data_IF_293697671699
#
_entry.id   IF_293697671699
#
_cell.length_a   1.000
_cell.length_b   1.000
_cell.length_c   1.000
_cell.angle_alpha   90.00
_cell.angle_beta   90.00
_cell.angle_gamma   90.00
#
_symmetry.space_group_name_H-M   'P 1'
#
loop_
_entity.id
_entity.type
_entity.pdbx_description
1 polymer ?
#
# COMPACT_ATOMS: atom_id res chain seq x y z
N UNK A 1 64.50 -10.73 7.15
CA UNK A 1 63.45 -11.03 5.71
C UNK A 1 62.18 -10.07 7.05
N UNK A 2 61.57 -8.94 6.22
CA UNK A 2 61.32 -8.90 5.42
C UNK A 2 59.88 -9.63 5.06
N UNK A 3 58.69 -9.19 4.94
CA UNK A 3 58.26 -7.47 4.58
C UNK A 3 57.51 -7.04 5.14
N UNK A 4 57.37 -4.95 4.97
CA UNK A 4 56.43 -4.09 5.33
C UNK A 4 55.78 -4.23 4.43
N UNK A 5 53.78 -3.92 4.59
CA UNK A 5 53.39 -2.89 3.28
C UNK A 5 52.28 -2.27 4.50
N UNK A 6 52.80 -0.49 4.41
CA UNK A 6 51.78 0.37 4.74
C UNK A 6 50.40 0.52 4.02
N UNK A 7 50.03 1.17 4.17
CA UNK A 7 48.36 1.79 3.78
C UNK A 7 48.35 2.09 2.33
N UNK A 8 47.09 1.78 2.07
CA UNK A 8 45.90 2.21 0.75
C UNK A 8 44.99 2.47 1.06
N UNK A 9 44.57 3.65 1.58
CA UNK A 9 44.32 4.92 1.40
C UNK A 9 43.56 4.64 -0.14
N UNK A 10 42.76 5.56 0.31
CA UNK A 10 41.66 6.09 -0.93
C UNK A 10 41.33 5.00 -2.21
N UNK A 11 40.01 4.30 -2.18
CA UNK A 11 39.50 4.25 -4.08
C UNK A 11 38.73 5.51 -4.05
N UNK A 12 39.03 6.13 -5.04
CA UNK A 12 38.58 7.46 -5.16
C UNK A 12 36.87 6.81 -6.49
N UNK A 13 35.83 7.58 -5.87
CA UNK A 13 34.70 7.38 -6.59
C UNK A 13 34.46 8.38 -8.16
N UNK A 14 35.55 7.61 -8.93
CA UNK A 14 35.23 8.53 -10.34
C UNK A 14 35.81 7.73 -11.42
N UNK A 15 35.82 6.27 -11.50
CA UNK A 15 36.04 5.84 -13.22
C UNK A 15 35.08 4.73 -12.67
N UNK A 16 33.45 5.01 -12.86
CA UNK A 16 32.77 4.07 -13.44
C UNK A 16 31.98 4.83 -14.36
N UNK A 17 31.97 4.08 -15.82
CA UNK A 17 31.44 4.30 -16.99
C UNK A 17 30.04 4.65 -16.85
N UNK A 18 29.89 5.71 -16.79
CA UNK A 18 28.12 6.00 -16.53
C UNK A 18 27.78 5.75 -17.84
N UNK A 19 27.92 5.27 -19.02
CA UNK A 19 27.28 5.45 -20.95
C UNK A 19 27.60 4.00 -21.23
N UNK A 20 26.59 3.75 -21.54
CA UNK A 20 25.96 2.88 -22.52
C UNK A 20 26.85 3.18 -23.73
N UNK A 21 27.77 2.46 -24.66
CA UNK A 21 27.93 3.31 -25.70
C UNK A 21 27.14 3.19 -27.03
N UNK A 22 26.15 2.99 -26.92
CA UNK A 22 24.77 2.66 -27.87
C UNK A 22 24.04 3.98 -27.60
N UNK A 23 24.16 5.20 -28.30
CA UNK A 23 23.81 6.75 -27.81
C UNK A 23 22.28 6.13 -29.19
N UNK A 24 21.29 6.05 -28.65
CA UNK A 24 19.85 6.28 -29.04
C UNK A 24 18.78 6.95 -28.56
N UNK A 25 19.19 8.10 -27.78
CA UNK A 25 17.96 8.79 -27.13
C UNK A 25 16.98 9.10 -27.96
N UNK A 26 15.33 8.32 -27.64
CA UNK A 26 14.34 8.56 -28.46
C UNK A 26 13.01 8.20 -27.11
N UNK A 27 12.66 9.52 -27.20
CA UNK A 27 11.24 9.70 -26.46
C UNK A 27 11.45 9.83 -24.98
N UNK A 28 12.42 11.17 -24.40
CA UNK A 28 11.90 11.99 -23.52
C UNK A 28 10.63 12.27 -22.89
N UNK A 29 10.03 11.06 -22.65
CA UNK A 29 8.86 11.72 -21.41
C UNK A 29 9.41 11.89 -19.95
N UNK A 30 8.88 12.40 -19.12
CA UNK A 30 9.20 13.05 -18.01
C UNK A 30 9.17 11.79 -16.95
N UNK A 31 10.36 11.38 -16.97
CA UNK A 31 10.22 9.94 -15.37
C UNK A 31 10.73 10.75 -14.36
N UNK A 32 9.33 10.93 -13.88
CA UNK A 32 9.35 11.61 -12.35
C UNK A 32 9.29 9.79 -11.42
N UNK A 33 10.28 9.30 -11.44
CA UNK A 33 10.73 8.79 -10.36
C UNK A 33 10.85 8.98 -9.21
N UNK A 34 9.29 8.95 -8.55
CA UNK A 34 9.38 9.47 -6.70
C UNK A 34 9.83 8.19 -5.79
N UNK A 35 10.94 8.47 -5.38
CA UNK A 35 11.70 7.44 -4.34
C UNK A 35 11.53 7.99 -2.89
N UNK A 36 10.04 7.20 -2.52
CA UNK A 36 9.55 7.51 -0.99
C UNK A 36 10.67 6.70 -0.39
N UNK A 37 10.89 7.13 0.85
CA UNK A 37 11.75 6.60 2.02
C UNK A 37 10.55 6.44 2.74
N UNK A 38 9.51 4.91 3.08
CA UNK A 38 8.99 5.10 4.08
C UNK A 38 9.72 4.29 5.34
N UNK A 39 9.23 5.18 5.96
CA UNK A 39 9.32 4.58 7.74
C UNK A 39 8.08 3.49 8.04
N UNK A 40 8.21 2.69 8.71
CA UNK A 40 7.09 1.78 8.53
C UNK A 40 5.84 2.60 9.87
N UNK A 41 4.89 2.90 9.04
CA UNK A 41 4.05 4.12 9.25
C UNK A 41 2.56 2.98 10.69
N UNK A 42 3.03 1.81 11.05
CA UNK A 42 1.79 0.85 11.13
C UNK A 42 2.13 0.90 13.04
N UNK A 43 2.56 1.37 12.92
CA UNK A 43 3.04 1.68 14.65
C UNK A 43 2.61 3.05 15.34
N UNK A 44 1.81 3.80 14.93
CA UNK A 44 1.36 4.81 15.90
C UNK A 44 0.13 5.69 14.89
N UNK A 45 -0.90 4.31 15.29
CA UNK A 45 -2.24 4.74 15.70
C UNK A 45 -2.07 5.00 17.76
N UNK A 46 -1.92 5.89 18.31
CA UNK A 46 -1.72 5.83 19.79
C UNK A 46 -3.59 5.63 19.99
N UNK A 47 -3.45 4.86 21.04
CA UNK A 47 -4.40 4.71 22.02
C UNK A 47 -5.13 5.18 22.32
N UNK A 48 -5.88 6.25 22.30
CA UNK A 48 -6.47 7.39 22.88
C UNK A 48 -6.81 7.33 24.44
N UNK A 49 -5.88 6.43 25.22
CA UNK A 49 -6.25 6.00 26.64
C UNK A 49 -5.04 6.98 27.49
N UNK A 50 -5.28 8.42 27.27
CA UNK A 50 -4.68 9.41 28.04
C UNK A 50 -5.76 9.39 29.25
N UNK A 51 -5.38 8.87 30.54
CA UNK A 51 -6.15 9.59 31.85
C UNK A 51 -4.86 11.12 32.06
N UNK A 52 -4.98 12.19 31.58
CA UNK A 52 -4.87 13.28 32.46
C UNK A 52 -5.89 14.41 31.60
N UNK A 53 -6.40 15.33 32.12
CA UNK A 53 -7.16 16.52 32.06
C UNK A 53 -6.86 17.45 31.02
N UNK A 54 -6.83 17.57 29.60
CA UNK A 54 -7.14 18.61 29.43
C UNK A 54 -8.28 18.68 27.84
N UNK A 55 -8.62 19.60 28.01
CA UNK A 55 -10.14 19.86 27.68
C UNK A 55 -10.21 19.51 26.13
N UNK A 56 -10.58 18.54 25.49
CA UNK A 56 -11.37 18.08 24.42
C UNK A 56 -12.26 18.70 23.91
N UNK A 57 -12.65 19.49 22.60
CA UNK A 57 -13.65 19.97 22.58
C UNK A 57 -14.81 19.29 22.19
N UNK A 58 -16.26 19.02 22.61
CA UNK A 58 -16.90 17.71 22.46
C UNK A 58 -17.54 17.78 21.17
N UNK A 59 -17.36 18.07 20.49
CA UNK A 59 -17.84 18.38 19.27
C UNK A 59 -17.16 17.98 17.49
N UNK A 60 -16.55 16.97 18.08
CA UNK A 60 -16.57 16.08 17.07
C UNK A 60 -17.42 14.51 17.25
N UNK A 61 -18.14 15.16 16.95
CA UNK A 61 -19.15 13.19 16.05
C UNK A 61 -18.16 12.96 15.75
N UNK A 62 -18.16 11.98 16.08
CA UNK A 62 -17.47 10.46 15.33
C UNK A 62 -18.14 10.42 13.64
N UNK A 63 -17.78 10.88 12.95
CA UNK A 63 -18.51 11.31 11.23
C UNK A 63 -18.05 9.64 11.28
N UNK A 64 -20.02 8.98 11.57
CA UNK A 64 -20.27 7.54 10.97
C UNK A 64 -19.71 7.28 9.39
N UNK A 65 -18.86 6.12 9.21
CA UNK A 65 -18.58 6.24 8.32
C UNK A 65 -18.99 6.00 7.05
N UNK A 66 -18.99 6.59 5.76
CA UNK A 66 -19.72 6.15 4.83
C UNK A 66 -19.18 5.96 3.85
N UNK A 67 -19.62 4.72 2.80
CA UNK A 67 -19.08 3.98 1.46
C UNK A 67 -18.97 5.00 0.46
N UNK A 68 -19.57 6.35 0.41
CA UNK A 68 -19.41 7.41 -0.74
C UNK A 68 -18.62 8.10 -0.68
N UNK A 69 -17.27 7.99 0.61
CA UNK A 69 -15.98 8.71 0.88
C UNK A 69 -14.96 7.72 0.63
N UNK A 70 -14.86 6.57 0.21
CA UNK A 70 -14.49 5.65 -0.48
C UNK A 70 -13.58 6.05 -1.96
N UNK A 71 -12.43 5.96 -1.95
CA UNK A 71 -11.40 6.00 -3.16
C UNK A 71 -12.04 5.01 -4.23
N UNK A 72 -12.48 4.71 -5.69
CA UNK A 72 -12.78 4.15 -6.43
C UNK A 72 -11.64 3.96 -7.10
N UNK A 73 -11.34 2.62 -7.28
CA UNK A 73 -9.78 1.80 -8.45
C UNK A 73 -9.98 0.96 -8.82
N UNK A 74 -9.44 1.13 -9.56
CA UNK A 74 -8.42 -0.70 -9.83
C UNK A 74 -6.82 -0.94 -10.70
N UNK A 75 -6.54 -2.15 -9.99
CA UNK A 75 -5.25 -2.21 -10.35
C UNK A 75 -5.13 -3.19 -11.68
N UNK A 76 -4.20 -2.91 -12.49
CA UNK A 76 -3.59 -3.51 -13.50
C UNK A 76 -1.95 -3.99 -13.49
N UNK A 77 -1.72 -5.43 -13.90
CA UNK A 77 -0.55 -5.79 -13.89
C UNK A 77 -0.40 -6.12 -15.37
N UNK A 78 0.41 -5.50 -16.03
CA UNK A 78 0.71 -5.45 -17.68
C UNK A 78 -1.48 -5.08 -17.84
N UNK A 79 -1.58 -5.80 -18.82
CA UNK A 79 -3.21 -5.52 -18.82
C UNK A 79 -3.86 -6.69 -18.62
N UNK A 80 -3.87 -6.92 -17.62
CA UNK A 80 -4.59 -7.42 -16.62
C UNK A 80 -5.34 -7.01 -15.22
N UNK A 81 -6.53 -6.84 -15.02
CA UNK A 81 -7.16 -6.21 -13.87
C UNK A 81 -6.87 -6.92 -12.81
N UNK A 82 -6.15 -7.06 -11.97
CA UNK A 82 -5.88 -7.55 -10.99
C UNK A 82 -6.79 -7.27 -9.66
N UNK A 83 -7.13 -6.21 -9.56
CA UNK A 83 -8.31 -5.80 -8.27
C UNK A 83 -9.04 -4.49 -9.11
N UNK A 84 -10.09 -4.58 -8.04
CA UNK A 84 -11.35 -3.67 -8.27
C UNK A 84 -11.97 -3.37 -7.01
N UNK A 85 -12.02 -1.89 -7.08
CA UNK A 85 -13.01 -1.69 -5.82
C UNK A 85 -13.77 -0.56 -6.42
N UNK A 86 -15.04 -0.30 -5.97
CA UNK A 86 -15.94 0.21 -6.80
C UNK A 86 -17.11 0.45 -5.73
N UNK A 87 -17.98 1.47 -6.25
CA UNK A 87 -18.61 1.56 -4.97
C UNK A 87 -20.16 0.35 -4.38
N UNK A 88 -19.84 -0.52 -5.72
CA UNK A 88 -20.97 -1.68 -5.73
C UNK A 88 -20.76 -2.42 -5.03
N UNK A 89 -19.24 -2.91 -4.19
CA UNK A 89 -18.54 -3.48 -3.90
C UNK A 89 -19.29 -4.09 -1.69
N UNK A 90 -19.55 -5.55 -1.43
CA UNK A 90 -19.51 -5.87 -0.53
C UNK A 90 -18.22 -6.02 0.28
N UNK A 91 -17.54 -6.13 1.24
CA UNK A 91 -15.99 -6.35 1.02
C UNK A 91 -15.00 -6.62 2.70
N UNK A 92 -14.91 -7.74 3.64
CA UNK A 92 -13.79 -8.15 4.44
C UNK A 92 -12.93 -7.39 5.32
N UNK A 93 -13.18 -6.18 5.27
CA UNK A 93 -12.21 -4.78 5.78
C UNK A 93 -13.10 -4.44 6.83
N UNK A 94 -12.01 -4.29 8.24
CA UNK A 94 -12.74 -3.02 9.57
C UNK A 94 -12.00 -1.96 8.85
N UNK A 95 -13.37 -1.43 8.69
CA UNK A 95 -13.41 -0.11 7.68
C UNK A 95 -13.67 1.11 9.25
N UNK A 96 -13.20 2.45 8.94
CA UNK A 96 -13.26 3.09 10.22
C UNK A 96 -12.82 4.68 9.36
N UNK A 97 -13.61 5.82 9.73
CA UNK A 97 -13.24 7.11 8.55
C UNK A 97 -11.97 7.64 9.19
N UNK A 98 -11.41 7.98 8.33
CA UNK A 98 -9.54 8.19 8.76
C UNK A 98 -9.06 7.07 9.41
N UNK A 99 -9.04 5.84 9.09
CA UNK A 99 -8.10 5.11 9.40
C UNK A 99 -7.79 4.06 8.16
N UNK A 100 -6.69 3.28 8.80
CA UNK A 100 -6.10 2.81 7.29
C UNK A 100 -6.95 1.47 7.76
N UNK A 101 -7.52 1.25 6.45
CA UNK A 101 -8.05 -0.17 6.14
C UNK A 101 -7.90 -1.31 7.09
N UNK A 102 -8.71 -2.02 7.79
CA UNK A 102 -7.68 -3.42 8.53
C UNK A 102 -7.89 -4.49 7.68
N UNK A 103 -7.70 -5.93 7.07
CA UNK A 103 -7.92 -6.66 6.98
C UNK A 103 -7.44 -8.15 7.83
N UNK A 104 -8.08 -8.97 7.69
CA UNK A 104 -8.40 -10.11 8.38
C UNK A 104 -8.57 -11.72 7.95
N UNK A 105 -8.36 -12.49 8.46
CA UNK A 105 -8.85 -13.81 7.96
C UNK A 105 -9.61 -14.76 8.79
N UNK A 106 -10.68 -15.39 8.40
CA UNK A 106 -12.01 -15.30 9.31
C UNK A 106 -10.97 -17.12 9.05
N UNK A 107 -11.06 -17.49 10.39
CA UNK A 107 -10.65 -18.81 10.46
C UNK A 107 -11.57 -20.15 11.13
N UNK A 108 -12.87 -19.37 11.11
CA UNK A 108 -13.67 -20.32 12.49
C UNK A 108 -14.14 -19.27 13.67
N UNK A 109 -15.09 -20.48 14.27
CA UNK A 109 -15.43 -19.98 15.39
C UNK A 109 -15.67 -18.54 15.96
N UNK A 110 -15.56 -17.70 15.39
CA UNK A 110 -16.19 -16.20 15.44
C UNK A 110 -14.07 -15.87 15.91
N UNK A 111 -13.64 -16.31 15.12
CA UNK A 111 -11.89 -16.31 15.55
C UNK A 111 -11.65 -15.61 14.04
N UNK A 112 -10.21 -14.53 13.95
CA UNK A 112 -9.75 -14.20 12.68
C UNK A 112 -8.08 -14.24 12.82
N UNK A 113 -7.52 -14.34 12.23
CA UNK A 113 -5.78 -13.63 12.16
C UNK A 113 -5.54 -12.54 11.42
N UNK A 114 -4.77 -11.86 12.08
CA UNK A 114 -4.61 -10.73 11.40
C UNK A 114 -2.95 -10.36 11.83
N UNK A 115 -2.76 -9.40 10.65
CA UNK A 115 -1.46 -8.54 11.49
C UNK A 115 -1.30 -7.24 11.97
N UNK A 116 -1.36 -7.03 12.93
CA UNK A 116 -1.51 -5.86 13.90
C UNK A 116 -0.35 -5.53 14.78
N UNK A 117 0.01 -4.36 14.09
CA UNK A 117 1.28 -3.72 15.87
C UNK A 117 2.50 -4.95 15.45
N UNK A 118 2.85 -5.00 14.09
CA UNK A 118 4.04 -5.73 13.87
C UNK A 118 3.60 -7.58 14.59
N UNK A 119 2.59 -7.77 14.77
CA UNK A 119 2.64 -9.37 14.93
C UNK A 119 0.89 -10.24 14.43
N UNK A 120 1.17 -11.45 14.23
CA UNK A 120 0.47 -12.16 13.85
C UNK A 120 -0.32 -12.67 15.00
N UNK A 121 -2.01 -12.29 15.01
CA UNK A 121 -2.77 -12.43 16.28
C UNK A 121 -4.07 -13.29 16.08
N UNK A 122 -3.65 -14.33 16.59
CA UNK A 122 -5.65 -14.74 16.36
C UNK A 122 -6.63 -14.44 17.24
N UNK A 123 -7.54 -13.88 17.24
CA UNK A 123 -8.27 -13.01 18.02
C UNK A 123 -10.11 -13.07 17.78
N UNK A 124 -10.62 -12.99 18.73
CA UNK A 124 -12.09 -13.10 18.66
C UNK A 124 -12.35 -11.78 17.33
N UNK A 125 -13.47 -11.86 16.50
CA UNK A 125 -13.23 -11.27 15.68
C UNK A 125 -14.26 -9.56 16.25
N UNK A 126 -14.59 -9.16 17.22
CA UNK A 126 -15.05 -8.79 18.17
C UNK A 126 -14.12 -7.84 18.54
N UNK A 127 -13.03 -8.35 19.01
CA UNK A 127 -12.11 -7.83 19.83
C UNK A 127 -10.62 -7.34 18.93
N UNK A 128 -10.65 -8.15 17.50
CA UNK A 128 -9.95 -7.84 16.41
C UNK A 128 -10.30 -6.28 15.78
N UNK A 129 -12.13 -6.27 15.97
CA UNK A 129 -12.49 -5.09 15.31
C UNK A 129 -12.48 -3.83 15.66
N UNK A 130 -11.65 -4.02 16.95
CA UNK A 130 -12.21 -2.48 18.13
C UNK A 130 -13.37 -1.61 17.69
N UNK A 131 -14.51 -2.12 17.70
CA UNK A 131 -15.85 -1.36 17.79
C UNK A 131 -15.91 -1.03 16.16
N UNK A 132 -14.82 -1.29 15.17
CA UNK A 132 -14.77 -1.14 13.63
C UNK A 132 -15.85 -1.65 12.46
N UNK A 133 -16.97 -1.61 12.13
CA UNK A 133 -17.42 -2.36 11.12
C UNK A 133 -16.63 -2.83 10.27
N UNK A 134 -16.89 -4.61 9.91
CA UNK A 134 -16.68 -5.34 9.06
C UNK A 134 -17.51 -5.49 7.89
N UNK A 135 -16.43 -6.10 6.73
CA UNK A 135 -17.04 -6.18 5.43
C UNK A 135 -17.30 -7.68 4.87
N UNK A 136 -17.41 -8.37 3.52
CA UNK A 136 -16.83 -9.91 3.18
C UNK A 136 -15.72 -9.16 1.39
N UNK A 137 -14.41 -9.41 1.42
CA UNK A 137 -13.97 -9.23 0.68
C UNK A 137 -13.20 -9.43 -0.37
N UNK A 138 -13.83 -10.94 -0.55
CA UNK A 138 -13.13 -12.01 -1.27
C UNK A 138 -12.65 -11.48 -2.46
N UNK A 139 -13.71 -11.03 -3.06
CA UNK A 139 -13.59 -10.84 -4.98
C UNK A 139 -13.18 -9.43 -5.62
N UNK A 140 -12.11 -8.78 -4.29
CA UNK A 140 -11.51 -7.16 -4.44
C UNK A 140 -10.24 -7.60 -5.68
N UNK A 141 -9.53 -8.91 -5.43
CA UNK A 141 -8.16 -9.21 -6.19
C UNK A 141 -8.79 -10.71 -6.86
N UNK A 142 -9.01 -10.55 -8.20
CA UNK A 142 -9.39 -11.24 -9.47
C UNK A 142 -8.28 -12.57 -9.46
N UNK A 143 -7.31 -12.89 -8.76
CA UNK A 143 -6.48 -14.01 -8.83
C UNK A 143 -7.28 -15.39 -8.19
N UNK A 144 -7.14 -16.35 -8.86
CA UNK A 144 -7.30 -17.88 -8.50
C UNK A 144 -6.83 -17.79 -6.62
N UNK A 145 -8.39 -18.24 -6.26
CA UNK A 145 -7.99 -18.49 -4.31
C UNK A 145 -7.63 -19.76 -4.01
N UNK A 146 -7.50 -19.47 -3.54
CA UNK A 146 -6.72 -21.40 -2.48
C UNK A 146 -7.82 -21.95 -1.74
N UNK A 147 -7.68 -23.11 -1.63
CA UNK A 147 -9.07 -23.72 -0.70
C UNK A 147 -9.00 -23.51 0.66
N UNK A 148 -10.41 -22.99 1.22
CA UNK A 148 -10.65 -22.58 2.67
C UNK A 148 -9.39 -23.40 3.24
N UNK A 149 -9.42 -24.58 3.41
CA UNK A 149 -8.61 -25.49 4.67
C UNK A 149 -7.53 -24.46 4.81
N UNK A 150 -6.56 -24.60 3.26
CA UNK A 150 -5.11 -23.90 3.19
C UNK A 150 -5.23 -22.49 3.29
N UNK A 151 -6.33 -21.75 3.27
CA UNK A 151 -6.09 -20.33 3.72
C UNK A 151 -6.46 -20.14 5.18
N UNK A 152 -6.98 -21.18 5.78
CA UNK A 152 -6.85 -21.31 7.50
C UNK A 152 -5.87 -22.00 7.67
N UNK A 153 -4.92 -23.17 6.96
CA UNK A 153 -3.77 -23.27 7.61
C UNK A 153 -3.15 -22.23 7.58
N UNK A 154 -2.69 -21.54 6.27
CA UNK A 154 -1.71 -20.66 5.96
C UNK A 154 -1.98 -19.27 6.86
N UNK A 155 -3.02 -18.92 7.27
CA UNK A 155 -3.25 -17.66 8.87
C UNK A 155 -2.56 -18.56 10.06
N UNK A 156 -2.63 -19.76 10.38
CA UNK A 156 -2.57 -20.19 12.08
C UNK A 156 -1.49 -20.47 11.73
N UNK A 157 -0.78 -21.04 10.74
CA UNK A 157 0.99 -21.15 10.90
C UNK A 157 1.81 -19.76 11.20
N UNK A 158 0.91 -18.95 10.66
CA UNK A 158 2.22 -17.84 11.25
C UNK A 158 1.34 -17.07 12.38
N UNK A 159 0.63 -17.56 12.94
CA UNK A 159 0.52 -16.83 14.28
C UNK A 159 1.70 -16.91 15.46
N UNK A 160 1.81 -15.90 16.06
CA UNK A 160 2.76 -15.78 16.93
C UNK A 160 4.12 -14.76 16.55
N UNK A 161 3.76 -14.67 14.96
CA UNK A 161 5.10 -14.06 14.20
C UNK A 161 5.61 -12.87 14.28
N UNK A 162 6.22 -12.23 15.28
CA UNK A 162 6.40 -10.44 15.33
C UNK A 162 8.02 -10.42 14.52
N UNK A 163 7.92 -8.75 13.97
CA UNK A 163 8.81 -7.68 13.74
C UNK A 163 9.36 -8.45 12.72
N UNK A 164 10.75 -8.78 12.98
CA UNK A 164 11.82 -9.32 11.85
C UNK A 164 11.64 -10.43 11.04
N UNK A 165 11.09 -11.28 11.88
CA UNK A 165 9.93 -12.23 11.44
C UNK A 165 9.02 -12.44 10.38
N UNK A 166 8.66 -11.47 10.06
CA UNK A 166 7.64 -10.92 10.01
C UNK A 166 8.02 -11.34 7.85
N UNK A 167 7.27 -11.33 7.26
CA UNK A 167 6.79 -11.57 5.47
C UNK A 167 6.49 -10.50 4.91
N UNK A 168 5.52 -10.11 6.08
CA UNK A 168 4.69 -8.73 5.32
C UNK A 168 4.62 -7.67 6.18
N UNK A 169 4.36 -6.36 5.58
CA UNK A 169 4.40 -4.90 5.67
C UNK A 169 3.01 -4.25 6.62
N UNK A 170 1.99 -5.07 6.14
CA UNK A 170 0.71 -4.40 6.66
C UNK A 170 -0.72 -5.83 6.45
N UNK A 171 -1.46 -5.83 6.95
CA UNK A 171 -2.51 -6.64 7.19
C UNK A 171 -3.11 -7.00 5.48
N UNK A 172 -3.37 -6.32 4.93
CA UNK A 172 -3.64 -6.67 3.82
C UNK A 172 -2.48 -7.63 2.82
N UNK A 173 -1.32 -7.09 2.34
CA UNK A 173 -0.93 -8.46 2.39
C UNK A 173 -0.65 -9.66 3.01
N UNK A 174 -0.51 -9.50 4.41
CA UNK A 174 -0.78 -11.03 4.70
C UNK A 174 -1.85 -11.89 4.62
N UNK A 175 -3.49 -10.98 4.53
CA UNK A 175 -4.28 -11.55 4.26
C UNK A 175 -4.55 -12.27 2.87
N UNK A 176 -4.00 -11.37 1.95
CA UNK A 176 -3.91 -11.84 0.46
C UNK A 176 -3.01 -13.24 -0.01
N UNK A 177 -1.81 -13.00 1.03
CA UNK A 177 -0.88 -13.89 0.87
C UNK A 177 -2.06 -15.69 1.44
N UNK A 178 -2.42 -15.02 2.50
CA UNK A 178 -2.96 -16.39 3.18
C UNK A 178 -4.01 -17.01 2.04
N UNK A 179 -4.91 -15.91 1.29
CA UNK A 179 -6.05 -16.53 0.35
C UNK A 179 -5.51 -17.34 -1.29
N UNK A 180 -4.35 -16.08 -1.42
CA UNK A 180 -4.33 -16.91 -2.69
C UNK A 180 -2.51 -17.30 -3.26
N UNK A 181 -1.52 -17.25 -1.96
CA UNK A 181 -0.68 -17.86 -2.21
C UNK A 181 0.37 -17.15 -2.68
N UNK A 182 0.08 -16.38 -3.19
CA UNK A 182 1.43 -15.44 -4.01
C UNK A 182 2.41 -14.62 -3.80
N UNK A 183 3.59 -15.07 -3.85
CA UNK A 183 4.91 -14.68 -3.28
C UNK A 183 5.44 -13.06 -3.65
N UNK A 184 4.31 -12.75 -4.48
CA UNK A 184 4.18 -11.04 -4.72
C UNK A 184 3.70 -10.33 -3.74
N UNK A 185 2.73 -10.49 -2.50
CA UNK A 185 2.50 -10.16 -1.64
C UNK A 185 3.35 -10.13 0.03
N UNK A 186 4.38 -11.46 -0.84
CA UNK A 186 5.81 -10.97 0.61
C UNK A 186 6.08 -10.07 0.30
N UNK A 187 7.23 -9.27 1.25
CA UNK A 187 8.07 -8.36 1.30
C UNK A 187 9.49 -9.12 0.12
N UNK A 188 10.18 -8.41 -0.39
CA UNK A 188 11.00 -8.67 -1.81
C UNK A 188 10.84 -10.15 -2.39
N UNK A 189 9.37 -10.29 -2.28
CA UNK A 189 8.92 -11.00 -2.99
C UNK A 189 8.71 -11.13 -4.99
N UNK A 190 8.98 -9.82 -5.14
CA UNK A 190 9.06 -9.84 -6.45
C UNK A 190 10.40 -9.20 -6.83
N UNK A 191 10.76 -9.33 -7.86
CA UNK A 191 12.07 -9.02 -8.72
C UNK A 191 11.90 -7.79 -9.21
N UNK A 192 12.53 -6.30 -8.68
CA UNK A 192 12.18 -5.20 -9.46
C UNK A 192 12.97 -4.85 -10.63
N UNK A 193 12.78 -5.89 -11.87
CA UNK A 193 14.07 -5.54 -12.77
C UNK A 193 12.78 -5.27 -13.72
N UNK A 194 13.18 -3.85 -14.86
CA UNK A 194 12.50 -3.35 -16.35
C UNK A 194 11.47 -2.36 -15.71
N UNK A 195 10.50 -2.66 -16.60
CA UNK A 195 9.33 -1.64 -16.52
C UNK A 195 8.26 -1.94 -15.57
N UNK A 196 7.44 -0.85 -14.95
CA UNK A 196 6.60 -0.62 -14.22
C UNK A 196 5.42 -1.69 -14.80
N UNK A 197 5.04 -2.68 -13.89
CA UNK A 197 4.79 -3.67 -14.26
C UNK A 197 2.92 -3.25 -14.21
N UNK A 198 2.92 -2.65 -12.37
CA UNK A 198 1.59 -2.10 -12.08
C UNK A 198 1.42 -0.87 -13.08
N UNK A 199 -0.04 -0.93 -12.72
CA UNK A 199 -0.57 0.88 -12.91
C UNK A 199 -2.29 0.59 -11.88
N UNK A 200 -2.43 1.94 -11.06
CA UNK A 200 -3.02 2.06 -9.89
C UNK A 200 -3.90 2.88 -11.07
N UNK A 201 -5.28 3.07 -11.39
CA UNK A 201 -6.66 3.67 -11.79
C UNK A 201 -7.22 4.12 -10.76
N UNK A 202 -7.75 5.52 -10.50
CA UNK A 202 -8.38 6.36 -9.42
C UNK A 202 -9.35 6.88 -10.60
N UNK A 203 -10.61 6.51 -10.26
CA UNK A 203 -11.79 7.00 -10.88
C UNK A 203 -12.16 8.17 -10.28
N UNK A 204 -12.94 9.28 -11.48
CA UNK A 204 -13.32 10.76 -10.68
C UNK A 204 -14.40 10.93 -11.21
N UNK A 205 -15.58 11.44 -10.89
CA UNK A 205 -16.77 11.47 -11.50
C UNK A 205 -16.45 12.49 -12.48
N UNK A 206 -17.07 12.35 -13.71
CA UNK A 206 -16.99 13.22 -15.15
C UNK A 206 -15.65 13.26 -15.14
N UNK A 207 -14.11 12.76 -15.17
CA UNK A 207 -12.83 13.13 -15.79
C UNK A 207 -12.55 11.81 -15.75
N UNK A 208 -11.50 11.42 -16.92
CA UNK A 208 -10.56 10.44 -17.28
C UNK A 208 -9.91 10.06 -16.13
N UNK A 209 -9.67 8.72 -15.47
CA UNK A 209 -8.99 8.11 -14.75
C UNK A 209 -7.62 8.47 -14.66
N UNK A 210 -7.09 9.10 -13.03
CA UNK A 210 -5.85 9.08 -12.82
C UNK A 210 -4.80 8.01 -12.51
N UNK A 211 -3.67 7.77 -13.43
CA UNK A 211 -2.56 6.95 -13.95
C UNK A 211 -1.55 6.63 -12.87
N UNK A 212 -1.17 5.81 -12.00
CA UNK A 212 0.03 6.19 -10.90
C UNK A 212 0.79 4.33 -11.74
N UNK A 213 2.13 4.67 -12.31
CA UNK A 213 2.50 3.47 -12.30
C UNK A 213 3.50 2.77 -11.04
N UNK A 214 3.52 1.77 -10.72
CA UNK A 214 4.35 1.51 -9.70
C UNK A 214 5.49 0.02 -10.12
N UNK A 215 6.64 -0.25 -9.77
CA UNK A 215 7.88 -1.18 -10.61
C UNK A 215 7.18 -2.33 -9.41
N UNK A 216 6.50 -2.44 -8.07
CA UNK A 216 6.01 -3.47 -7.51
C UNK A 216 4.82 -3.72 -6.84
N UNK A 217 3.79 -4.69 -6.76
CA UNK A 217 2.90 -4.60 -6.16
C UNK A 217 2.50 -3.78 -4.60
N UNK A 218 4.12 -4.03 -4.06
CA UNK A 218 4.07 -3.62 -2.49
C UNK A 218 4.04 -2.24 -3.08
N UNK A 219 4.77 -1.35 -3.22
CA UNK A 219 4.49 0.09 -3.83
C UNK A 219 3.11 0.30 -3.71
N UNK A 220 2.48 -0.20 -4.92
CA UNK A 220 1.10 0.10 -5.30
C UNK A 220 0.21 -0.41 -4.14
N UNK A 221 0.19 -1.19 -3.46
CA UNK A 221 -0.44 -1.50 -2.49
C UNK A 221 -0.76 0.07 -1.18
N UNK A 222 0.73 0.47 -1.20
CA UNK A 222 0.94 1.35 -0.34
C UNK A 222 0.62 2.65 -0.71
N UNK A 223 0.64 3.01 -1.82
CA UNK A 223 -0.16 4.12 -1.93
C UNK A 223 -1.79 3.86 -2.35
N UNK A 224 -3.02 2.79 -2.55
CA UNK A 224 -3.85 2.40 -2.38
C UNK A 224 -4.45 2.56 -1.13
N UNK A 225 -3.74 2.11 0.02
CA UNK A 225 -4.10 2.56 1.49
C UNK A 225 -3.94 3.80 2.05
N UNK A 226 -3.23 4.66 1.40
CA UNK A 226 -2.95 5.71 1.92
C UNK A 226 -4.07 6.44 1.70
N UNK A 227 -4.26 6.02 0.07
CA UNK A 227 -5.35 6.80 -0.36
C UNK A 227 -6.88 6.44 0.11
N UNK A 228 -7.38 5.08 0.93
CA UNK A 228 -7.89 5.06 1.56
C UNK A 228 -8.00 5.54 3.20
N UNK A 229 -6.60 5.77 3.06
CA UNK A 229 -6.98 6.87 4.60
C UNK A 229 -7.10 8.32 4.50
N UNK A 230 -6.82 8.87 3.32
CA UNK A 230 -7.08 10.11 3.31
C UNK A 230 -8.44 10.34 2.95
N UNK A 231 -8.83 9.17 2.48
CA UNK A 231 -10.45 9.30 1.65
C UNK A 231 -10.79 10.51 0.26
N UNK A 232 -12.03 9.96 -0.23
CA UNK A 232 -12.21 10.52 -1.71
C UNK A 232 -11.99 11.96 -1.59
N UNK A 233 -12.76 12.64 -0.68
CA UNK A 233 -12.08 14.00 -1.03
C UNK A 233 -10.86 14.21 -1.22
N UNK A 234 -10.13 14.47 0.37
CA UNK A 234 -8.52 14.55 0.00
C UNK A 234 -7.97 14.35 -1.12
N UNK A 235 -7.95 12.82 -1.64
CA UNK A 235 -7.22 12.20 -2.63
C UNK A 235 -7.61 13.16 -4.53
N UNK A 236 -9.32 13.53 -4.21
CA UNK A 236 -9.69 14.63 -5.40
C UNK A 236 -8.98 15.79 -5.47
N UNK A 237 -9.02 16.32 -3.99
CA UNK A 237 -8.37 17.67 -4.40
C UNK A 237 -6.37 17.51 -4.51
N UNK A 238 -6.18 16.59 -3.87
CA UNK A 238 -4.59 16.07 -4.37
C UNK A 238 -4.13 15.94 -5.59
N UNK A 239 -4.77 15.27 -6.36
CA UNK A 239 -4.92 15.01 -7.91
C UNK A 239 -5.79 16.54 -8.54
N UNK A 240 -6.38 17.38 -8.07
CA UNK A 240 -7.01 18.67 -9.29
C UNK A 240 -5.94 19.51 -8.75
N UNK A 241 -5.27 19.72 -7.80
CA UNK A 241 -3.93 20.64 -7.33
C UNK A 241 -2.64 20.10 -8.34
N UNK A 242 -2.52 18.53 -8.48
CA UNK A 242 -1.55 18.13 -9.55
C UNK A 242 -1.93 18.82 -11.03
N UNK A 243 -2.88 18.24 -11.67
CA UNK A 243 -3.51 18.53 -12.83
C UNK A 243 -3.49 20.57 -13.14
N UNK A 244 -3.67 21.14 -12.17
CA UNK A 244 -3.61 22.41 -12.15
C UNK A 244 -2.47 23.37 -12.51
N UNK A 245 -1.75 22.75 -11.52
CA UNK A 245 0.19 22.71 -12.22
C UNK A 245 0.67 21.96 -12.74
N UNK A 246 0.56 21.33 -13.84
CA UNK A 246 0.45 20.87 -15.04
C UNK A 246 0.22 21.57 -16.09
N UNK A 247 -1.46 22.21 -15.86
CA UNK A 247 -1.55 22.80 -17.30
C UNK A 247 -0.83 24.00 -16.96
N UNK A 248 -0.56 24.81 -15.33
CA UNK A 248 0.21 26.16 -15.98
C UNK A 248 1.82 26.19 -16.61
N UNK A 249 2.13 25.09 -15.92
CA UNK A 249 3.57 24.67 -16.69
C UNK A 249 4.11 24.48 -18.05
N UNK A 250 2.34 23.50 -18.59
CA UNK A 250 2.71 23.91 -20.05
C UNK A 250 1.83 25.37 -20.79
N UNK A 251 1.43 25.85 -20.03
CA UNK A 251 1.14 27.67 -20.29
C UNK A 251 2.12 28.53 -20.15
N UNK A 252 2.84 28.45 -19.59
CA UNK A 252 4.43 28.93 -19.72
C UNK A 252 5.22 28.67 -21.02
N UNK A 253 4.87 29.77 -22.50
CA UNK A 253 6.10 29.37 -22.99
C UNK A 253 7.40 30.34 -22.99
N UNK A 254 8.01 29.89 -23.27
CA UNK A 254 9.71 30.26 -22.87
C UNK A 254 9.57 31.96 -23.45
N UNK A 255 9.47 32.68 -22.48
CA UNK A 255 9.93 33.96 -22.69
C UNK A 255 11.24 34.35 -23.92
N UNK A 256 11.08 34.89 -24.54
CA UNK A 256 12.20 35.13 -25.96
C UNK A 256 12.98 36.10 -25.00
#
# INVERSE_FOLDING_TARGET
MGNQMDRLSHLSYAEVPTVDPNGVDAEDGPRIGVSYIFSNDDDELEDGCAVDGSDKDPNQEEKQYDQRDEVECAVYNRDECIYEKSAKSVNLEFVATGQYPHWAVYVGDFQVVHLHRAEVKNRFLTDASQGRRCRIVNELYKFKALGQDMVVQNAMEQVGLKDRELSWRNSECFAAWCRFGKREFKMGGEIRIGKQPYRLKIFMTGKQPHVLEFQSLEDMIMEKRRNDHLGRTAVLRELAAHYSRMEEIKSEPGAE
#
